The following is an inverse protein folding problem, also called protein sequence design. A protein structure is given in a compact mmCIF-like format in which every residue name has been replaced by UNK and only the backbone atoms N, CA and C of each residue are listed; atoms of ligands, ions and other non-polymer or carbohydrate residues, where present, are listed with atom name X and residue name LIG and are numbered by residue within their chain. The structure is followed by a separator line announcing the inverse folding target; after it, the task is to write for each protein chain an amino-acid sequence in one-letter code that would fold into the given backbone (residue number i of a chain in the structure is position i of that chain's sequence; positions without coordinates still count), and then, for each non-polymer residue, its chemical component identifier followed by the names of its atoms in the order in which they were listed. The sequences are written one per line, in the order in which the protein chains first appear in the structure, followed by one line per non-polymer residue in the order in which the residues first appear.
data_IF_402572591027
#
_entry.id   IF_402572591027
#
_cell.length_a   1.000
_cell.length_b   1.000
_cell.length_c   1.000
_cell.angle_alpha   90.00
_cell.angle_beta   90.00
_cell.angle_gamma   90.00
#
_symmetry.space_group_name_H-M   'P 1'
#
loop_
_entity.id
_entity.type
_entity.pdbx_description
1 polymer ?
#
# COMPACT_ATOMS: atom_id res chain seq x y z
N UNK A 1 -18.52 27.48 -13.84
CA UNK A 1 -17.79 27.20 -12.71
C UNK A 1 -17.58 25.57 -12.58
N UNK A 2 -16.16 24.52 -12.75
CA UNK A 2 -16.36 23.43 -13.31
C UNK A 2 -16.66 22.95 -12.10
N UNK A 3 -17.73 21.79 -11.79
CA UNK A 3 -17.76 20.93 -10.58
C UNK A 3 -16.41 20.04 -10.30
N UNK A 4 -15.53 20.72 -9.89
CA UNK A 4 -14.50 19.50 -9.13
C UNK A 4 -14.98 17.85 -9.03
N UNK A 5 -15.09 17.32 -10.03
CA UNK A 5 -15.43 15.60 -9.68
C UNK A 5 -14.61 15.35 -8.29
N UNK A 6 -15.59 14.76 -7.87
CA UNK A 6 -14.81 14.13 -6.73
C UNK A 6 -13.96 13.46 -6.40
N UNK A 7 -12.78 13.13 -6.01
CA UNK A 7 -11.34 12.56 -5.79
C UNK A 7 -12.21 11.19 -5.90
N UNK A 8 -11.74 9.61 -6.46
CA UNK A 8 -12.45 8.80 -6.08
C UNK A 8 -11.49 7.73 -6.07
N UNK A 9 -11.19 7.27 -5.44
CA UNK A 9 -10.16 6.10 -5.64
C UNK A 9 -10.74 4.55 -6.25
N UNK A 10 -9.67 4.31 -7.11
CA UNK A 10 -9.74 3.17 -7.77
C UNK A 10 -9.77 1.60 -6.92
N UNK A 11 -10.48 0.24 -6.77
CA UNK A 11 -10.26 -0.51 -6.31
C UNK A 11 -9.64 -0.99 -7.38
N UNK A 12 -7.97 -1.75 -6.79
CA UNK A 12 -6.93 -2.75 -7.02
C UNK A 12 -7.65 -4.02 -7.06
N UNK A 13 -8.75 -4.17 -6.26
CA UNK A 13 -9.18 -5.51 -7.03
C UNK A 13 -9.92 -5.85 -7.74
N UNK A 14 -10.69 -4.82 -8.02
CA UNK A 14 -12.23 -5.27 -9.19
C UNK A 14 -12.03 -4.34 -10.78
N UNK A 15 -11.08 -2.96 -10.25
CA UNK A 15 -11.14 -1.90 -11.19
C UNK A 15 -12.41 -0.86 -10.81
N UNK A 16 -13.33 -1.06 -9.81
CA UNK A 16 -14.26 -0.19 -10.05
C UNK A 16 -13.99 0.88 -8.32
N UNK A 17 -14.98 2.13 -8.47
CA UNK A 17 -14.96 3.32 -7.66
C UNK A 17 -14.84 2.99 -6.14
N UNK A 18 -14.09 3.51 -5.61
CA UNK A 18 -14.27 3.51 -3.95
C UNK A 18 -14.87 4.87 -3.66
N UNK A 19 -16.15 4.88 -2.95
CA UNK A 19 -16.68 5.94 -2.81
C UNK A 19 -16.64 6.33 -1.34
N UNK A 20 -16.34 7.74 -0.85
CA UNK A 20 -16.45 8.27 0.13
C UNK A 20 -17.25 9.16 0.68
N UNK A 21 -18.56 8.70 2.08
CA UNK A 21 -19.62 9.74 1.87
C UNK A 21 -19.92 10.05 3.52
N UNK A 22 -20.41 11.03 3.97
CA UNK A 22 -20.72 11.23 5.03
C UNK A 22 -22.39 11.42 4.96
N UNK A 23 -22.86 10.86 5.98
CA UNK A 23 -24.20 11.04 5.82
C UNK A 23 -24.89 10.29 7.21
N UNK A 24 -25.83 11.74 8.14
CA UNK A 24 -26.24 11.97 9.39
C UNK A 24 -24.82 11.82 10.27
N UNK A 25 -23.61 12.83 9.94
CA UNK A 25 -22.48 12.23 10.50
C UNK A 25 -21.47 10.99 10.74
N UNK A 26 -22.53 10.29 9.90
CA UNK A 26 -21.76 8.88 9.85
C UNK A 26 -21.03 8.55 8.35
N UNK A 27 -19.60 8.41 8.63
CA UNK A 27 -18.84 7.78 7.28
C UNK A 27 -19.25 6.66 7.03
N UNK A 28 -19.56 6.59 5.61
CA UNK A 28 -19.54 5.62 4.93
C UNK A 28 -18.65 5.47 3.90
N UNK A 29 -18.28 4.13 3.34
CA UNK A 29 -17.23 3.72 2.21
C UNK A 29 -18.26 2.25 1.50
N UNK A 30 -18.33 2.74 0.13
CA UNK A 30 -19.24 2.12 -1.25
C UNK A 30 -18.06 1.74 -2.07
N UNK A 31 -18.25 0.12 -2.07
CA UNK A 31 -17.73 0.00 -4.01
C UNK A 31 -18.96 0.22 -4.75
N UNK A 32 -18.39 1.16 -6.02
CA UNK A 32 -20.00 1.65 -6.67
C UNK A 32 -18.83 1.32 -8.53
N UNK A 33 -19.89 1.13 -9.42
CA UNK A 33 -19.50 0.81 -10.61
C UNK A 33 -19.25 1.58 -11.22
N UNK A 34 -18.04 1.37 -11.97
CA UNK A 34 -17.59 2.93 -12.57
C UNK A 34 -18.40 3.13 -13.79
N UNK A 35 -18.91 1.83 -14.66
CA UNK A 35 -19.79 2.66 -15.59
C UNK A 35 -20.59 3.23 -15.45
N UNK A 36 -21.68 2.40 -14.59
CA UNK A 36 -23.07 2.88 -14.09
C UNK A 36 -23.75 3.32 -13.24
N UNK A 37 -22.35 3.64 -12.47
CA UNK A 37 -22.78 4.50 -11.05
C UNK A 37 -23.63 4.22 -10.03
N UNK A 38 -23.95 2.91 -10.07
CA UNK A 38 -24.69 1.88 -9.05
C UNK A 38 -23.76 1.62 -8.25
N UNK A 39 -24.13 1.43 -6.89
CA UNK A 39 -23.74 1.04 -5.40
C UNK A 39 -23.75 -0.05 -5.78
N UNK A 40 -22.48 -1.20 -5.93
CA UNK A 40 -22.19 -2.59 -5.37
C UNK A 40 -22.52 -3.25 -4.51
N UNK A 41 -21.84 -2.34 -3.55
CA UNK A 41 -21.35 -2.85 -1.85
C UNK A 41 -20.74 -2.39 -0.96
N UNK A 42 -21.30 -2.14 0.09
CA UNK A 42 -20.96 -1.53 1.27
C UNK A 42 -19.64 -1.98 2.14
N UNK A 43 -18.68 -0.94 1.94
CA UNK A 43 -17.21 -1.70 2.53
C UNK A 43 -17.14 -1.09 4.66
N UNK A 44 -16.50 -2.21 4.69
CA UNK A 44 -16.40 -2.35 6.29
C UNK A 44 -15.02 -1.62 6.45
N UNK A 45 -14.03 -1.71 5.65
CA UNK A 45 -12.39 -1.09 5.37
C UNK A 45 -12.21 -1.36 4.09
N UNK A 46 -11.09 -0.44 3.71
CA UNK A 46 -10.48 -0.58 2.83
C UNK A 46 -8.80 -0.84 2.93
N UNK A 47 -8.18 -1.83 2.50
CA UNK A 47 -7.05 -1.87 2.43
C UNK A 47 -6.00 -1.15 1.34
N UNK A 48 -5.05 -0.07 2.26
CA UNK A 48 -3.80 0.33 1.75
C UNK A 48 -3.03 -0.39 1.49
N UNK A 49 -2.30 -0.91 0.24
CA UNK A 49 -0.87 -1.02 0.30
C UNK A 49 -0.05 -0.24 -0.32
N UNK A 50 1.15 -0.29 -0.30
CA UNK A 50 2.29 0.33 -0.45
C UNK A 50 3.17 -0.70 -0.90
N UNK A 51 3.49 -0.53 -2.61
CA UNK A 51 5.20 -1.37 -2.79
C UNK A 51 6.15 -0.42 -3.08
N UNK A 52 7.26 -1.11 -2.26
CA UNK A 52 8.44 -0.35 -2.96
C UNK A 52 9.27 -1.38 -3.52
N UNK A 53 10.28 -1.23 -4.63
CA UNK A 53 11.45 -1.60 -5.14
C UNK A 53 12.91 -1.37 -4.31
N UNK A 54 13.53 -1.70 -4.37
CA UNK A 54 15.31 -1.77 -4.47
C UNK A 54 16.16 -2.68 -5.59
N UNK A 55 16.51 -2.15 -6.49
CA UNK A 55 17.34 -2.66 -7.28
C UNK A 55 19.36 -2.05 -7.07
N UNK A 56 20.03 -3.08 -6.31
CA UNK A 56 21.28 -2.73 -6.84
C UNK A 56 21.85 -3.21 -7.63
N UNK A 57 22.98 -2.87 -8.05
CA UNK A 57 23.34 -3.33 -9.57
C UNK A 57 25.21 -2.92 -8.96
N UNK A 58 25.94 -3.62 -9.06
CA UNK A 58 27.38 -4.02 -9.20
C UNK A 58 28.44 -3.79 -10.23
N UNK A 59 28.27 -2.98 -10.97
CA UNK A 59 29.11 -2.71 -12.46
C UNK A 59 30.37 -3.35 -12.26
N UNK A 60 30.16 -4.54 -13.53
CA UNK A 60 31.32 -5.68 -13.16
C UNK A 60 31.32 -6.39 -12.23
N UNK A 61 30.18 -6.53 -11.54
CA UNK A 61 30.41 -8.20 -10.90
C UNK A 61 28.68 -8.27 -10.78
N UNK A 62 28.61 -8.91 -11.16
CA UNK A 62 26.87 -9.50 -11.65
C UNK A 62 26.64 -10.49 -10.36
N UNK A 63 27.47 -11.37 -9.68
CA UNK A 63 26.93 -12.01 -8.95
C UNK A 63 26.55 -10.85 -7.31
N UNK A 64 27.13 -9.56 -7.13
CA UNK A 64 26.72 -8.81 -6.21
C UNK A 64 25.07 -7.92 -6.08
N UNK A 65 24.53 -8.34 -7.83
CA UNK A 65 23.47 -7.74 -7.28
C UNK A 65 22.18 -8.25 -6.64
N UNK A 66 21.43 -7.44 -5.69
CA UNK A 66 20.43 -7.42 -4.33
C UNK A 66 19.06 -6.62 -5.40
N UNK A 67 17.95 -7.83 -5.24
CA UNK A 67 16.74 -7.15 -5.74
C UNK A 67 15.99 -7.14 -4.52
N UNK A 68 14.77 -6.30 -3.96
CA UNK A 68 14.36 -6.22 -2.83
C UNK A 68 13.11 -5.70 -3.36
N UNK A 69 11.38 -6.20 -2.97
CA UNK A 69 10.59 -5.94 -3.36
C UNK A 69 9.64 -5.69 -1.95
N UNK A 70 9.17 -4.62 -1.48
CA UNK A 70 8.55 -5.15 -0.46
C UNK A 70 7.36 -3.93 -0.40
N UNK A 71 6.32 -4.75 0.40
CA UNK A 71 4.46 -4.11 0.20
C UNK A 71 4.24 -4.42 1.59
N UNK A 72 3.77 -3.09 1.99
CA UNK A 72 3.40 -2.65 3.21
C UNK A 72 1.50 -2.91 3.41
N UNK A 73 1.07 -3.11 4.42
CA UNK A 73 -0.59 -3.10 3.85
C UNK A 73 -1.36 -2.79 5.53
N UNK A 74 -2.46 -2.25 5.26
CA UNK A 74 -3.23 -1.58 6.54
C UNK A 74 -4.19 -1.69 5.87
N UNK A 75 -5.74 -2.66 7.07
CA UNK A 75 -6.94 -2.11 6.54
C UNK A 75 -7.40 -0.77 7.45
N UNK A 76 -7.84 0.34 6.50
CA UNK A 76 -8.77 1.45 7.17
C UNK A 76 -9.87 1.11 7.07
N UNK A 77 -10.75 1.95 8.33
CA UNK A 77 -12.07 1.91 8.41
C UNK A 77 -12.52 2.70 7.60
N UNK A 78 -13.32 3.64 7.50
CA UNK A 78 -14.50 4.68 6.98
C UNK A 78 -14.08 5.97 7.73
N UNK A 79 -13.96 6.03 9.26
CA UNK A 79 -13.70 7.02 9.72
C UNK A 79 -11.89 7.54 9.41
N UNK A 80 -11.23 6.69 8.91
CA UNK A 80 -9.86 6.64 8.95
C UNK A 80 -9.56 7.11 7.21
N UNK A 81 -10.62 7.10 6.44
CA UNK A 81 -10.21 7.34 5.22
C UNK A 81 -10.02 8.45 4.61
N UNK A 82 -10.55 9.67 4.91
CA UNK A 82 -10.49 11.33 4.67
C UNK A 82 -8.80 10.99 5.02
N UNK A 83 -8.13 10.79 5.96
CA UNK A 83 -6.80 10.63 6.39
C UNK A 83 -5.60 9.70 5.49
N UNK A 84 -6.21 9.18 4.79
CA UNK A 84 -5.87 8.30 3.81
C UNK A 84 -4.36 8.47 3.26
N UNK A 85 -4.19 10.02 2.76
CA UNK A 85 -3.41 10.13 2.41
C UNK A 85 -1.60 10.42 3.33
N UNK A 86 -2.41 11.01 4.70
CA UNK A 86 -1.46 11.06 5.40
C UNK A 86 -0.94 9.86 6.17
N UNK A 87 -1.48 8.52 6.24
CA UNK A 87 -1.48 7.16 5.92
C UNK A 87 -0.72 6.43 5.49
N UNK A 88 -0.91 7.11 4.04
CA UNK A 88 0.13 6.42 3.02
C UNK A 88 1.60 6.95 3.33
N UNK A 89 1.92 8.26 3.50
CA UNK A 89 2.73 8.58 4.11
C UNK A 89 3.47 7.60 5.35
N UNK A 90 2.79 7.66 6.62
CA UNK A 90 3.25 7.09 7.56
C UNK A 90 3.29 5.73 7.24
N UNK A 91 2.44 4.52 6.53
CA UNK A 91 3.21 3.26 6.00
C UNK A 91 4.45 2.96 5.07
N UNK A 92 4.44 4.34 4.57
CA UNK A 92 5.69 4.67 3.33
C UNK A 92 6.93 4.81 3.90
N UNK A 93 7.34 6.12 4.95
CA UNK A 93 8.22 5.86 6.25
C UNK A 93 8.49 4.79 6.82
N UNK A 94 7.30 4.34 7.06
CA UNK A 94 7.72 2.71 8.01
C UNK A 94 8.03 1.73 6.95
N UNK A 95 7.63 1.54 6.07
CA UNK A 95 8.46 0.31 5.08
C UNK A 95 10.12 0.38 4.53
N UNK A 96 10.31 1.85 4.60
CA UNK A 96 11.65 2.51 4.46
C UNK A 96 12.78 2.13 5.96
N UNK A 97 11.91 2.44 6.77
CA UNK A 97 12.09 2.37 7.96
C UNK A 97 12.38 0.50 8.13
N UNK A 98 11.94 -0.13 8.42
CA UNK A 98 12.27 -1.55 7.65
C UNK A 98 13.46 -1.99 7.27
N UNK A 99 13.38 -1.91 5.55
CA UNK A 99 14.21 -1.99 4.69
C UNK A 99 15.40 -1.54 5.43
N UNK A 100 15.51 -0.44 5.83
CA UNK A 100 16.67 0.69 6.47
C UNK A 100 16.94 -0.74 7.58
N UNK A 101 16.13 -1.23 8.66
CA UNK A 101 16.93 -1.86 9.59
C UNK A 101 17.70 -3.58 9.30
N UNK A 102 16.73 -3.89 7.96
CA UNK A 102 16.64 -5.44 7.81
C UNK A 102 18.32 -5.46 6.86
N UNK A 103 18.22 -4.38 5.94
CA UNK A 103 19.22 -4.55 5.01
C UNK A 103 20.63 -3.53 5.27
N UNK A 104 20.38 -2.32 4.91
CA UNK A 104 20.89 -1.07 5.16
C UNK A 104 20.15 0.19 5.12
N UNK A 105 21.07 1.39 5.42
CA UNK A 105 20.58 2.58 5.10
C UNK A 105 20.60 3.07 3.21
N UNK A 106 21.82 2.40 2.77
CA UNK A 106 22.07 2.69 1.71
C UNK A 106 21.17 2.31 0.89
N UNK A 107 20.71 0.94 0.42
CA UNK A 107 19.94 0.11 -0.44
C UNK A 107 18.17 1.10 0.00
N UNK A 108 18.02 1.45 1.64
CA UNK A 108 16.98 2.41 2.02
C UNK A 108 16.70 3.95 1.31
N UNK A 109 18.14 4.11 0.71
CA UNK A 109 17.97 5.46 0.25
C UNK A 109 17.62 4.92 -1.66
N UNK A 110 17.77 4.05 -1.70
CA UNK A 110 17.57 3.93 -3.60
C UNK A 110 16.12 3.15 -3.47
N UNK A 111 15.44 3.00 -2.34
CA UNK A 111 14.14 3.05 -2.86
C UNK A 111 13.30 3.54 -3.34
N UNK A 112 12.69 2.95 -4.29
CA UNK A 112 11.32 3.32 -5.37
C UNK A 112 10.24 2.91 -5.13
N UNK A 113 9.21 4.12 -4.69
CA UNK A 113 7.57 3.71 -4.68
C UNK A 113 7.34 3.07 -6.16
N UNK A 114 6.78 1.86 -6.59
CA UNK A 114 6.27 1.34 -7.83
C UNK A 114 4.88 1.45 -7.30
N UNK A 115 4.20 1.83 -6.00
CA UNK A 115 2.70 2.17 -6.27
C UNK A 115 2.21 2.29 -4.89
N UNK A 116 1.04 2.89 -4.63
CA UNK A 116 -0.07 3.13 -3.97
C UNK A 116 -1.50 2.50 -4.73
N UNK A 117 -1.65 1.50 -3.63
CA UNK A 117 -2.82 0.51 -4.25
C UNK A 117 -4.00 0.60 -2.99
N UNK A 118 -5.12 1.14 -3.61
CA UNK A 118 -6.28 0.85 -2.80
C UNK A 118 -7.08 -0.38 -3.10
N UNK A 119 -8.10 -1.53 -2.32
CA UNK A 119 -8.11 -2.73 -2.27
C UNK A 119 -9.76 -2.91 -1.13
N UNK A 120 -10.31 -3.56 -2.05
CA UNK A 120 -11.68 -3.91 -1.21
C UNK A 120 -11.40 -5.64 -0.48
N UNK A 121 -10.53 -5.96 -0.64
CA UNK A 121 -10.00 -7.51 -0.13
C UNK A 121 -8.90 -6.70 0.91
N UNK A 122 -9.51 -7.75 2.17
CA UNK A 122 -8.73 -6.94 3.19
C UNK A 122 -7.27 -8.22 3.44
N UNK A 123 -6.50 -6.83 4.37
CA UNK A 123 -5.19 -7.77 4.18
C UNK A 123 -5.45 -8.53 6.17
N UNK A 124 -6.46 -7.75 6.73
CA UNK A 124 -7.03 -8.53 8.32
C UNK A 124 -5.95 -7.37 9.10
N UNK A 125 -5.09 -6.68 8.82
CA UNK A 125 -4.02 -5.64 10.02
C UNK A 125 -5.13 -4.39 10.06
N UNK A 126 -5.87 -3.60 10.93
CA UNK A 126 -6.34 -2.87 11.13
C UNK A 126 -6.01 -1.72 11.44
N UNK A 127 -5.63 -0.35 10.47
CA UNK A 127 -5.02 0.34 11.10
C UNK A 127 -5.04 0.96 12.33
N UNK A 128 -3.91 1.56 13.37
CA UNK A 128 -2.52 1.70 12.94
C UNK A 128 -1.49 0.52 12.54
N UNK A 129 -2.34 -0.85 12.87
CA UNK A 129 -1.50 -1.73 12.87
C UNK A 129 -1.40 -2.49 11.56
N UNK A 130 -0.03 -3.33 10.61
CA UNK A 130 0.45 -3.05 9.17
C UNK A 130 0.84 -4.32 9.21
N UNK A 131 1.09 -5.22 8.17
CA UNK A 131 1.30 -6.33 7.69
C UNK A 131 2.25 -5.80 6.21
N UNK A 132 4.22 -6.17 6.93
CA UNK A 132 4.78 -5.78 4.95
C UNK A 132 5.52 -7.28 5.01
N UNK A 133 5.36 -7.50 3.99
CA UNK A 133 5.88 -8.37 3.14
C UNK A 133 7.18 -8.05 2.27
N UNK A 134 8.19 -9.12 2.73
CA UNK A 134 9.46 -8.59 2.23
C UNK A 134 9.73 -9.51 1.74
N UNK A 135 10.31 -9.54 0.18
CA UNK A 135 11.02 -10.21 -0.71
C UNK A 135 12.00 -9.69 -0.87
N UNK A 136 12.99 -11.39 -1.19
CA UNK A 136 14.83 -10.12 -1.55
C UNK A 136 15.37 -11.59 -1.85
N UNK A 137 16.00 -11.48 -2.84
CA UNK A 137 17.27 -12.53 -3.90
C UNK A 137 18.07 -11.42 -3.99
N UNK A 138 19.63 -12.42 -3.85
CA UNK A 138 20.97 -12.00 -4.51
C UNK A 138 20.82 -12.89 -5.42
N UNK A 139 21.41 -12.28 -7.04
CA UNK A 139 22.18 -13.15 -8.18
C UNK A 139 22.54 -14.52 -7.49
N UNK A 140 22.99 -15.13 -6.46
CA UNK A 140 23.27 -16.30 -6.12
C UNK A 140 22.83 -17.03 -5.53
N UNK A 141 21.51 -16.72 -5.18
CA UNK A 141 20.84 -17.17 -3.61
C UNK A 141 19.48 -17.24 -3.80
N UNK A 142 18.92 -18.08 -3.04
CA UNK A 142 17.73 -18.70 -3.21
C UNK A 142 16.81 -16.94 -2.70
N UNK A 143 15.54 -16.73 -3.25
CA UNK A 143 14.52 -15.83 -3.15
C UNK A 143 14.26 -16.49 -1.66
N UNK A 144 14.09 -14.99 -0.87
CA UNK A 144 13.60 -15.36 0.68
C UNK A 144 12.51 -14.28 0.61
N UNK A 145 11.55 -14.91 1.55
CA UNK A 145 10.24 -14.33 1.71
C UNK A 145 10.18 -14.30 3.25
N UNK A 146 9.72 -12.64 3.86
CA UNK A 146 9.84 -12.44 5.71
C UNK A 146 8.31 -11.67 5.32
N UNK A 147 8.06 -12.05 6.61
CA UNK A 147 6.53 -11.40 7.50
C UNK A 147 6.78 -10.37 8.08
N UNK A 148 6.66 -9.16 8.52
CA UNK A 148 6.95 -8.61 9.31
C UNK A 148 5.20 -7.37 9.85
N UNK A 149 4.99 -7.78 11.36
CA UNK A 149 3.64 -7.72 11.75
C UNK A 149 4.62 -6.20 12.86
N UNK A 150 3.48 -5.12 12.56
CA UNK A 150 3.53 -4.02 13.72
C UNK A 150 2.46 -3.11 13.80
N UNK A 151 3.47 -1.85 14.83
CA UNK A 151 1.81 -1.16 14.93
C UNK A 151 3.14 0.34 14.55
N UNK A 152 1.94 1.22 13.92
CA UNK A 152 2.89 2.83 13.36
C UNK A 152 2.92 3.77 14.89
#
# INVERSE_FOLDING_TARGET
MAKRRPEVEVDADTGEEIIYFIRRGRPYLYLRDRVTKLFIRRLRYVRLSITISVEYEVKGKPYRNIYIDARISADLRPRDFPNRHRIEKELEDKLLEIIEFKFNPELAGMAKIEGIEYGSKRCGFIYPKYIAHIIWERATGARKEEYEVGTL
#
